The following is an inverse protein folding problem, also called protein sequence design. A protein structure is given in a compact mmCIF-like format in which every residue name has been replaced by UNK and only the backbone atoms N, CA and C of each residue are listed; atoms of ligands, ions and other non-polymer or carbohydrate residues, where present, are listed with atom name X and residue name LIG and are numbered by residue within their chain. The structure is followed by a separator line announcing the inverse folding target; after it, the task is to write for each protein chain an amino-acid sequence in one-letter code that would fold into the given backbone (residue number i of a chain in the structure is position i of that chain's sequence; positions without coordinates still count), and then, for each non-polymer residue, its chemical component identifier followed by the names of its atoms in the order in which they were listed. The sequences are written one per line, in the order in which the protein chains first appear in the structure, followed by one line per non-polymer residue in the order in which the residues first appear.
data_IF_166069676532
#
_entry.id   IF_166069676532
#
_cell.length_a   1.000
_cell.length_b   1.000
_cell.length_c   1.000
_cell.angle_alpha   90.00
_cell.angle_beta   90.00
_cell.angle_gamma   90.00
#
_symmetry.space_group_name_H-M   'P 1'
#
loop_
_entity.id
_entity.type
_entity.pdbx_description
1 polymer ?
#
# COMPACT_ATOMS: atom_id res chain seq x y z
N UNK A 1 -99.67 -11.09 17.61
CA UNK A 1 -100.26 -9.54 16.66
C UNK A 1 -98.88 -9.50 15.37
N UNK A 2 -99.49 -10.39 14.39
CA UNK A 2 -98.89 -10.46 12.70
C UNK A 2 -99.19 -9.02 12.64
N UNK A 3 -98.56 -8.26 12.62
CA UNK A 3 -98.72 -7.03 11.19
C UNK A 3 -98.09 -7.79 10.29
N UNK A 4 -99.66 -7.62 9.02
CA UNK A 4 -98.57 -7.50 7.77
C UNK A 4 -97.59 -6.65 7.12
N UNK A 5 -96.75 -7.17 7.12
CA UNK A 5 -96.01 -6.38 6.28
C UNK A 5 -96.30 -5.39 4.66
N UNK A 6 -96.03 -4.14 4.72
CA UNK A 6 -96.76 -3.70 3.31
C UNK A 6 -95.64 -4.25 2.24
N UNK A 7 -96.10 -4.75 0.76
CA UNK A 7 -95.36 -5.60 -0.19
C UNK A 7 -95.02 -4.75 -0.61
N UNK A 8 -95.07 -3.36 -0.51
CA UNK A 8 -94.38 -2.21 -1.24
C UNK A 8 -92.81 -2.25 -0.79
N UNK A 9 -93.13 -2.21 0.58
CA UNK A 9 -91.48 -2.22 1.76
C UNK A 9 -90.85 -3.44 1.19
N UNK A 10 -91.49 -4.56 1.08
CA UNK A 10 -90.66 -5.83 0.76
C UNK A 10 -89.99 -5.99 -0.57
N UNK A 11 -90.71 -4.96 -1.68
CA UNK A 11 -89.98 -5.04 -2.81
C UNK A 11 -88.84 -4.23 -2.66
N UNK A 12 -89.05 -2.73 -2.01
CA UNK A 12 -88.07 -2.15 -2.00
C UNK A 12 -86.65 -2.56 -1.41
N UNK A 13 -86.94 -2.97 -0.29
CA UNK A 13 -85.92 -4.13 0.73
C UNK A 13 -85.32 -5.26 -0.16
N UNK A 14 -85.83 -5.85 -0.82
CA UNK A 14 -85.45 -6.92 -1.85
C UNK A 14 -84.43 -6.13 -2.94
N UNK A 15 -84.73 -5.19 -4.03
CA UNK A 15 -84.47 -4.85 -5.03
C UNK A 15 -82.86 -4.15 -3.84
N UNK A 16 -82.87 -3.09 -2.98
CA UNK A 16 -81.63 -2.81 -2.10
C UNK A 16 -80.69 -3.78 -2.05
N UNK A 17 -81.38 -4.99 -1.36
CA UNK A 17 -80.41 -5.94 -1.07
C UNK A 17 -79.51 -6.85 -2.55
N UNK A 18 -80.62 -6.92 -3.52
CA UNK A 18 -79.85 -7.26 -4.63
C UNK A 18 -78.75 -6.65 -5.38
N UNK A 19 -78.65 -5.23 -5.16
CA UNK A 19 -78.05 -4.16 -5.37
C UNK A 19 -76.64 -4.22 -4.20
N UNK A 20 -76.58 -4.35 -3.31
CA UNK A 20 -75.93 -4.73 -2.48
C UNK A 20 -75.04 -5.86 -2.74
N UNK A 21 -75.69 -7.17 -3.13
CA UNK A 21 -75.04 -8.13 -3.47
C UNK A 21 -74.28 -8.13 -4.55
N UNK A 22 -74.65 -7.04 -5.58
CA UNK A 22 -74.16 -7.21 -6.69
C UNK A 22 -72.63 -6.24 -6.22
N UNK A 23 -72.86 -5.21 -5.70
CA UNK A 23 -71.55 -4.56 -5.37
C UNK A 23 -70.57 -5.16 -4.24
N UNK A 24 -71.05 -5.55 -3.78
CA UNK A 24 -70.40 -6.83 -3.35
C UNK A 24 -69.26 -8.11 -4.07
N UNK A 25 -70.38 -8.45 -5.08
CA UNK A 25 -69.70 -9.26 -5.89
C UNK A 25 -68.72 -8.51 -6.77
N UNK A 26 -68.85 -7.62 -7.07
CA UNK A 26 -68.02 -6.59 -8.30
C UNK A 26 -66.69 -6.03 -7.07
N UNK A 27 -66.70 -5.71 -5.92
CA UNK A 27 -65.22 -5.60 -4.95
C UNK A 27 -65.14 -7.03 -4.66
N UNK A 28 -65.48 -7.70 -4.61
CA UNK A 28 -64.57 -9.11 -4.33
C UNK A 28 -63.79 -10.15 -6.00
N UNK A 29 -64.64 -9.49 -6.55
CA UNK A 29 -64.10 -9.69 -8.36
C UNK A 29 -62.80 -8.67 -8.52
N UNK A 30 -62.56 -7.55 -8.05
CA UNK A 30 -61.95 -6.51 -8.12
C UNK A 30 -60.79 -6.82 -6.78
N UNK A 31 -61.08 -7.61 -5.66
CA UNK A 31 -60.45 -7.89 -4.97
C UNK A 31 -59.33 -9.16 -5.34
N UNK A 32 -59.91 -10.21 -6.08
CA UNK A 32 -59.30 -10.77 -6.37
C UNK A 32 -58.23 -10.96 -7.92
N UNK A 33 -59.00 -9.94 -8.47
CA UNK A 33 -58.10 -9.55 -10.03
C UNK A 33 -56.54 -8.67 -9.32
N UNK A 34 -57.01 -7.79 -8.31
CA UNK A 34 -55.77 -7.15 -7.08
C UNK A 34 -54.80 -8.27 -6.80
N UNK A 35 -55.33 -9.18 -6.24
CA UNK A 35 -54.32 -10.36 -5.50
C UNK A 35 -53.70 -10.88 -6.46
N UNK A 36 -54.23 -11.34 -7.83
CA UNK A 36 -53.70 -11.94 -8.97
C UNK A 36 -52.44 -11.31 -9.38
N UNK A 37 -52.86 -9.43 -9.45
CA UNK A 37 -51.58 -9.28 -9.63
C UNK A 37 -50.62 -9.34 -8.90
N UNK A 38 -50.90 -8.68 -7.76
CA UNK A 38 -49.68 -8.89 -6.57
C UNK A 38 -49.14 -10.21 -6.51
N UNK A 39 -50.23 -11.23 -6.62
CA UNK A 39 -49.28 -12.50 -6.67
C UNK A 39 -48.29 -12.58 -7.89
N UNK A 40 -48.50 -12.14 -8.91
CA UNK A 40 -47.20 -12.30 -10.35
C UNK A 40 -46.37 -11.48 -10.10
N UNK A 41 -46.27 -10.34 -9.63
CA UNK A 41 -45.28 -9.48 -9.32
C UNK A 41 -44.66 -9.61 -8.38
N UNK A 42 -45.10 -10.65 -7.35
CA UNK A 42 -44.54 -11.71 -6.55
C UNK A 42 -43.54 -12.08 -6.88
N UNK A 43 -44.09 -13.45 -7.76
CA UNK A 43 -43.19 -14.09 -8.71
C UNK A 43 -42.25 -14.01 -9.64
N UNK A 44 -42.54 -12.81 -10.15
CA UNK A 44 -41.51 -12.12 -10.87
C UNK A 44 -40.47 -11.81 -10.00
N UNK A 45 -40.57 -10.93 -9.08
CA UNK A 45 -39.54 -10.44 -8.21
C UNK A 45 -38.53 -11.38 -7.42
N UNK A 46 -39.58 -12.88 -7.32
CA UNK A 46 -38.75 -13.71 -6.68
C UNK A 46 -37.73 -14.56 -8.12
N UNK A 47 -38.37 -14.84 -9.21
CA UNK A 47 -37.21 -15.13 -10.17
C UNK A 47 -36.20 -14.33 -10.35
N UNK A 48 -36.44 -12.99 -10.98
CA UNK A 48 -35.32 -11.99 -10.59
C UNK A 48 -33.94 -12.45 -9.80
N UNK A 49 -34.68 -12.37 -8.50
CA UNK A 49 -33.59 -12.46 -7.30
C UNK A 49 -32.96 -13.74 -7.52
N UNK A 50 -34.04 -14.60 -7.70
CA UNK A 50 -33.37 -16.37 -8.20
C UNK A 50 -32.28 -16.14 -9.38
N UNK A 51 -32.09 -15.29 -10.62
CA UNK A 51 -31.70 -15.07 -11.48
C UNK A 51 -29.37 -14.48 -11.01
N UNK A 52 -30.56 -13.31 -10.09
CA UNK A 52 -28.82 -12.63 -9.53
C UNK A 52 -28.24 -13.98 -8.79
N UNK A 53 -29.03 -14.38 -7.97
CA UNK A 53 -28.25 -15.29 -6.83
C UNK A 53 -27.61 -16.65 -7.67
N UNK A 54 -27.78 -16.89 -9.01
CA UNK A 54 -27.07 -17.79 -9.88
C UNK A 54 -26.17 -17.33 -10.92
N UNK A 55 -26.13 -16.19 -11.00
CA UNK A 55 -25.36 -14.90 -11.70
C UNK A 55 -23.98 -14.81 -10.69
N UNK A 56 -24.60 -14.56 -9.06
CA UNK A 56 -23.33 -14.54 -7.76
C UNK A 56 -23.15 -15.41 -7.70
N UNK A 57 -23.36 -16.99 -8.53
CA UNK A 57 -22.93 -17.96 -7.68
C UNK A 57 -21.60 -18.35 -8.82
N UNK A 58 -21.81 -18.30 -9.70
CA UNK A 58 -21.32 -18.60 -11.40
C UNK A 58 -19.94 -17.31 -11.13
N UNK A 59 -20.16 -16.19 -10.36
CA UNK A 59 -19.05 -15.56 -10.74
C UNK A 59 -18.53 -15.42 -9.05
N UNK A 60 -18.67 -15.79 -8.32
CA UNK A 60 -17.76 -16.73 -7.25
C UNK A 60 -17.23 -18.34 -7.79
N UNK A 61 -17.48 -18.62 -8.53
CA UNK A 61 -17.10 -19.76 -9.29
C UNK A 61 -15.92 -19.65 -10.28
N UNK A 62 -15.97 -18.61 -11.10
CA UNK A 62 -15.10 -18.06 -12.45
C UNK A 62 -14.03 -17.34 -11.22
N UNK A 63 -14.31 -16.84 -9.90
CA UNK A 63 -13.37 -15.93 -9.14
C UNK A 63 -11.89 -17.22 -8.76
N UNK A 64 -12.99 -18.02 -8.19
CA UNK A 64 -12.50 -19.07 -7.50
C UNK A 64 -11.36 -20.04 -8.42
N UNK A 65 -12.34 -20.13 -9.74
CA UNK A 65 -10.84 -21.00 -10.70
C UNK A 65 -9.52 -19.94 -10.84
N UNK A 66 -10.08 -18.71 -10.86
CA UNK A 66 -9.36 -17.55 -10.92
C UNK A 66 -7.85 -17.36 -10.31
N UNK A 67 -8.33 -17.41 -8.91
CA UNK A 67 -7.31 -17.62 -7.85
C UNK A 67 -6.72 -19.28 -7.69
N UNK A 68 -6.75 -20.48 -8.24
CA UNK A 68 -6.44 -21.73 -8.07
C UNK A 68 -5.58 -21.24 -9.19
N UNK A 69 -5.76 -20.81 -9.91
CA UNK A 69 -5.24 -20.68 -11.44
C UNK A 69 -3.89 -19.98 -10.93
N UNK A 70 -3.75 -18.72 -10.43
CA UNK A 70 -3.08 -17.69 -10.35
C UNK A 70 -2.11 -18.27 -8.98
N UNK A 71 -2.93 -19.16 -8.13
CA UNK A 71 -1.75 -19.65 -7.21
C UNK A 71 -0.93 -21.48 -7.75
N UNK A 72 -1.42 -21.80 -8.65
CA UNK A 72 -1.07 -22.87 -9.31
C UNK A 72 0.57 -21.98 -9.51
N UNK A 73 0.26 -20.60 -10.72
CA UNK A 73 1.57 -20.43 -11.46
C UNK A 73 2.30 -19.47 -10.54
N UNK A 74 2.02 -19.39 -9.55
CA UNK A 74 3.02 -18.93 -8.35
C UNK A 74 3.76 -19.89 -8.07
N UNK A 75 3.41 -21.38 -7.39
CA UNK A 75 3.80 -22.08 -7.26
C UNK A 75 4.81 -22.86 -8.03
N UNK A 76 4.60 -22.68 -9.91
CA UNK A 76 5.93 -23.12 -10.41
C UNK A 76 6.75 -22.18 -10.51
N UNK A 77 6.19 -20.88 -10.41
CA UNK A 77 7.34 -19.55 -10.48
C UNK A 77 8.24 -19.91 -9.26
N UNK A 78 7.32 -20.08 -7.96
CA UNK A 78 8.30 -20.01 -6.77
C UNK A 78 9.05 -21.42 -6.85
N UNK A 79 9.00 -22.28 -7.66
CA UNK A 79 9.95 -23.36 -7.64
C UNK A 79 10.60 -23.49 -8.37
N UNK A 80 10.33 -22.75 -9.37
CA UNK A 80 11.50 -22.53 -10.66
C UNK A 80 12.64 -21.34 -10.09
N UNK A 81 12.52 -20.44 -9.17
CA UNK A 81 13.14 -19.76 -8.41
C UNK A 81 14.09 -19.99 -7.50
N UNK A 82 13.59 -21.39 -6.67
CA UNK A 82 14.38 -22.06 -5.46
C UNK A 82 15.23 -22.78 -6.88
N UNK A 83 14.79 -23.76 -7.44
CA UNK A 83 15.88 -24.58 -8.57
C UNK A 83 16.86 -23.91 -8.75
N UNK A 84 16.72 -22.38 -9.34
CA UNK A 84 17.61 -21.61 -9.86
C UNK A 84 18.72 -20.61 -8.78
N UNK A 85 17.92 -20.61 -7.47
CA UNK A 85 19.21 -20.17 -6.53
C UNK A 85 19.66 -21.68 -5.85
N UNK A 86 19.51 -22.91 -5.95
CA UNK A 86 20.15 -24.03 -5.63
C UNK A 86 21.87 -24.33 -6.75
N UNK A 87 21.05 -24.04 -7.85
CA UNK A 87 22.29 -24.27 -8.83
C UNK A 87 23.14 -22.68 -8.50
N UNK A 88 23.07 -21.84 -8.49
CA UNK A 88 23.61 -20.36 -8.13
C UNK A 88 24.66 -20.65 -6.85
N UNK A 89 23.67 -21.50 -6.06
CA UNK A 89 24.78 -21.59 -4.65
C UNK A 89 25.67 -22.78 -4.89
N UNK A 90 26.09 -24.03 -5.53
CA UNK A 90 26.27 -24.89 -6.38
C UNK A 90 27.55 -24.63 -6.87
N UNK A 91 27.20 -23.83 -7.92
CA UNK A 91 28.17 -22.68 -8.65
C UNK A 91 29.17 -21.80 -8.14
N UNK A 92 28.32 -20.99 -6.77
CA UNK A 92 29.64 -20.23 -6.25
C UNK A 92 29.93 -21.39 -4.80
N UNK A 93 29.88 -21.88 -4.50
CA UNK A 93 30.53 -22.98 -4.30
C UNK A 93 31.72 -23.68 -5.08
N UNK A 94 31.81 -23.58 -6.00
CA UNK A 94 32.95 -23.96 -7.20
C UNK A 94 33.67 -23.17 -7.04
N UNK A 95 33.43 -22.06 -7.53
CA UNK A 95 34.26 -20.60 -7.44
C UNK A 95 34.81 -20.59 -5.90
N UNK A 96 34.29 -20.41 -4.80
CA UNK A 96 35.25 -20.71 -3.82
C UNK A 96 36.30 -21.81 -3.29
N UNK A 97 36.19 -22.95 -3.82
CA UNK A 97 36.95 -23.92 -4.15
C UNK A 97 38.08 -23.24 -4.94
N UNK A 98 37.78 -22.84 -6.02
CA UNK A 98 38.69 -22.60 -7.34
C UNK A 98 39.45 -21.01 -6.73
N UNK A 99 39.02 -20.38 -6.44
CA UNK A 99 39.33 -19.03 -5.34
C UNK A 99 40.76 -19.26 -4.22
N UNK A 100 40.43 -20.69 -3.43
CA UNK A 100 41.15 -20.96 -2.33
C UNK A 100 42.20 -21.80 -2.93
N UNK A 101 42.01 -22.68 -3.80
CA UNK A 101 43.34 -23.24 -4.83
C UNK A 101 44.51 -22.21 -5.22
N UNK A 102 44.15 -20.74 -5.69
CA UNK A 102 44.81 -19.60 -6.41
C UNK A 102 45.84 -19.26 -5.28
N UNK A 103 44.51 -18.71 -3.71
CA UNK A 103 45.07 -18.35 -2.92
C UNK A 103 46.52 -19.07 -2.45
N UNK A 104 46.17 -20.57 -2.22
CA UNK A 104 47.05 -21.46 -1.66
C UNK A 104 48.44 -21.09 -2.58
N UNK A 105 48.30 -21.53 -4.02
CA UNK A 105 49.72 -21.06 -5.13
C UNK A 105 50.27 -20.19 -5.24
N UNK A 106 49.15 -18.97 -5.19
CA UNK A 106 49.96 -17.69 -4.65
C UNK A 106 51.02 -17.49 -3.20
N UNK A 107 50.54 -18.09 -1.77
CA UNK A 107 51.51 -18.05 -1.19
C UNK A 107 52.42 -19.12 -1.21
N UNK A 108 52.44 -20.21 -2.04
CA UNK A 108 53.56 -20.74 -2.34
C UNK A 108 55.15 -20.41 -2.90
N UNK A 109 54.08 -19.62 -4.16
CA UNK A 109 55.00 -18.58 -5.03
C UNK A 109 55.64 -17.37 -3.87
N UNK A 110 54.51 -16.45 -3.21
CA UNK A 110 55.62 -15.56 -2.27
C UNK A 110 56.31 -16.21 -0.85
N UNK A 111 56.24 -17.34 -0.32
CA UNK A 111 57.47 -17.47 0.12
C UNK A 111 58.61 -18.24 -0.61
N UNK A 112 58.20 -19.01 -1.97
CA UNK A 112 59.57 -18.95 -2.78
C UNK A 112 60.51 -17.88 -2.83
N UNK A 113 59.75 -16.49 -3.55
CA UNK A 113 60.14 -15.40 -3.74
C UNK A 113 60.78 -14.69 -2.09
N UNK A 114 60.11 -14.99 -1.13
CA UNK A 114 60.82 -14.44 -0.07
C UNK A 114 61.93 -15.20 0.56
N UNK A 115 61.98 -16.45 -0.08
CA UNK A 115 63.41 -17.49 0.85
C UNK A 115 64.15 -16.27 -0.46
N UNK A 116 64.07 -16.52 -1.78
CA UNK A 116 65.09 -16.08 -2.52
C UNK A 116 65.75 -14.40 -2.37
N UNK A 117 65.39 -14.12 -1.85
CA UNK A 117 64.91 -12.32 -1.56
C UNK A 117 66.23 -12.34 -0.18
N UNK A 118 65.14 -13.12 0.62
CA UNK A 118 66.67 -13.16 1.74
C UNK A 118 67.78 -14.14 1.59
N UNK A 119 67.71 -14.87 0.48
CA UNK A 119 69.65 -15.57 0.42
C UNK A 119 69.67 -14.73 -0.27
N UNK A 120 69.62 -13.68 -1.70
CA UNK A 120 70.28 -12.71 -2.06
C UNK A 120 70.28 -11.44 -0.94
N UNK A 121 69.88 -10.93 -0.06
CA UNK A 121 70.12 -10.19 1.07
C UNK A 121 70.86 -10.37 1.75
N UNK A 122 71.87 -11.83 1.98
CA UNK A 122 72.59 -12.72 2.84
C UNK A 122 73.62 -12.27 1.95
N UNK A 123 73.63 -12.24 0.53
CA UNK A 123 74.68 -12.56 -0.31
C UNK A 123 75.15 -10.94 -0.26
N UNK A 124 74.19 -10.18 -0.73
CA UNK A 124 75.19 -8.07 -0.19
C UNK A 124 75.53 -8.10 0.69
N UNK A 125 74.84 -8.62 1.84
CA UNK A 125 75.70 -8.44 3.06
C UNK A 125 77.07 -9.05 3.36
N UNK A 126 77.46 -9.74 2.64
CA UNK A 126 78.31 -10.32 2.63
C UNK A 126 79.61 -9.98 1.61
N UNK A 127 79.04 -9.32 0.19
CA UNK A 127 80.10 -8.45 -0.45
C UNK A 127 79.95 -7.28 -0.23
N UNK A 128 79.18 -6.71 1.18
CA UNK A 128 79.67 -5.38 2.08
C UNK A 128 80.80 -5.49 2.91
N UNK A 129 80.81 -7.06 2.95
CA UNK A 129 82.37 -7.12 3.99
C UNK A 129 82.86 -7.15 3.64
N UNK A 130 83.21 -7.26 2.27
CA UNK A 130 84.71 -7.90 1.35
C UNK A 130 84.76 -5.51 0.69
N UNK A 131 83.83 -5.22 0.81
CA UNK A 131 84.72 -4.03 -0.01
C UNK A 131 84.57 -2.58 1.09
N UNK A 132 86.50 -2.88 1.36
CA UNK A 132 86.71 -1.67 2.16
C UNK A 132 86.37 0.24 1.43
N UNK A 133 85.84 0.54 2.56
CA UNK A 133 84.90 2.04 2.25
C UNK A 133 85.76 2.84 1.83
N UNK A 134 85.91 3.08 0.04
CA UNK A 134 86.20 3.88 -0.67
C UNK A 134 85.52 5.19 -0.82
N UNK A 135 86.13 6.20 0.15
CA UNK A 135 85.40 7.65 0.65
C UNK A 135 85.35 7.96 -0.80
N UNK A 136 84.32 8.88 -1.32
CA UNK A 136 84.51 9.99 -1.99
C UNK A 136 82.95 10.18 -2.56
N UNK A 137 82.92 11.25 -2.14
CA UNK A 137 81.76 12.24 -2.60
C UNK A 137 80.67 11.88 -3.96
N UNK A 138 79.46 12.40 -3.56
CA UNK A 138 78.44 12.30 -4.25
C UNK A 138 77.48 13.66 -4.15
N UNK A 139 77.48 14.66 -5.02
CA UNK A 139 76.77 16.08 -4.73
C UNK A 139 76.08 15.90 -4.54
N UNK A 140 75.05 16.79 -3.00
CA UNK A 140 73.94 17.11 -2.94
C UNK A 140 73.07 17.82 -4.39
N UNK A 141 72.03 16.67 -4.53
CA UNK A 141 71.31 17.07 -5.50
C UNK A 141 69.88 17.64 -4.47
N UNK A 142 69.77 18.61 -4.43
CA UNK A 142 68.13 19.32 -4.00
C UNK A 142 67.38 19.08 -4.93
N UNK A 143 66.48 17.98 -4.94
CA UNK A 143 65.33 18.02 -5.63
C UNK A 143 64.25 18.60 -4.70
N UNK A 144 64.04 19.88 -5.22
CA UNK A 144 63.09 20.44 -4.46
C UNK A 144 61.53 19.57 -5.45
N UNK A 145 61.14 18.45 -4.50
CA UNK A 145 60.01 17.89 -4.34
C UNK A 145 58.81 18.51 -4.04
N UNK A 146 57.94 19.22 -5.19
CA UNK A 146 57.18 19.71 -4.63
C UNK A 146 56.12 18.87 -4.60
N UNK A 147 55.41 19.03 -3.51
CA UNK A 147 54.66 17.76 -3.02
C UNK A 147 53.00 18.20 -3.81
N UNK A 148 53.05 17.20 -5.09
CA UNK A 148 52.11 17.04 -5.93
C UNK A 148 51.16 15.80 -4.95
N UNK A 149 50.53 15.86 -4.16
CA UNK A 149 49.35 15.00 -3.96
C UNK A 149 48.72 14.15 -4.81
N UNK A 150 48.87 13.10 -5.17
CA UNK A 150 48.25 12.21 -6.08
C UNK A 150 46.97 12.16 -6.19
N UNK A 151 46.32 12.92 -5.38
CA UNK A 151 44.99 13.64 -5.55
C UNK A 151 44.89 14.80 -5.64
N UNK A 152 45.52 15.63 -6.30
CA UNK A 152 44.62 17.00 -6.87
C UNK A 152 44.11 16.43 -8.19
N UNK A 153 44.69 15.64 -8.99
CA UNK A 153 43.55 15.13 -10.14
C UNK A 153 42.56 14.92 -10.06
N UNK A 154 42.01 14.44 -9.21
CA UNK A 154 40.30 14.25 -9.28
C UNK A 154 39.28 15.14 -8.71
N UNK A 155 39.69 16.41 -8.82
CA UNK A 155 39.16 17.90 -8.98
C UNK A 155 37.82 18.01 -7.54
N UNK A 156 38.00 16.99 -6.67
CA UNK A 156 37.49 17.30 -5.52
C UNK A 156 37.65 18.12 -4.47
N UNK A 157 37.36 19.34 -5.05
CA UNK A 157 37.18 20.52 -4.47
C UNK A 157 36.17 20.83 -3.40
N UNK A 158 36.91 20.85 -1.94
CA UNK A 158 35.93 20.67 -0.84
C UNK A 158 35.33 22.24 -0.72
N UNK A 159 34.41 22.28 -1.43
CA UNK A 159 33.46 23.84 -1.12
C UNK A 159 31.96 23.60 -1.65
N UNK A 160 31.25 22.91 -1.29
CA UNK A 160 29.85 23.92 -0.62
C UNK A 160 28.52 22.60 -0.27
N UNK A 161 28.81 22.75 1.20
CA UNK A 161 27.46 22.78 1.74
C UNK A 161 26.58 23.25 1.34
N UNK A 162 25.39 22.15 0.84
CA UNK A 162 23.90 22.66 0.81
C UNK A 162 23.76 23.82 -0.89
N UNK A 163 23.45 22.65 -1.60
CA UNK A 163 22.37 22.45 -2.70
C UNK A 163 21.99 21.68 -3.81
N UNK A 164 21.17 21.14 -3.74
CA UNK A 164 20.36 19.74 -4.15
C UNK A 164 20.82 19.74 -5.60
N UNK A 165 21.63 18.30 -5.64
CA UNK A 165 21.44 17.86 -7.34
C UNK A 165 20.09 17.38 -7.30
N UNK A 166 19.35 18.17 -7.40
CA UNK A 166 17.43 17.66 -7.74
C UNK A 166 17.86 17.60 -9.08
N UNK A 167 18.67 16.82 -10.09
CA UNK A 167 18.45 16.21 -11.73
C UNK A 167 17.36 16.78 -11.64
N UNK A 168 16.85 16.96 -12.78
CA UNK A 168 15.15 17.53 -13.37
C UNK A 168 14.87 16.21 -13.92
N UNK A 169 14.46 15.35 -13.45
CA UNK A 169 13.43 14.60 -13.82
C UNK A 169 12.03 15.02 -14.15
N UNK A 170 11.93 15.88 -15.34
CA UNK A 170 10.72 16.55 -15.59
C UNK A 170 9.56 15.43 -15.47
N UNK A 171 9.01 14.40 -15.04
CA UNK A 171 8.36 13.62 -15.19
C UNK A 171 6.85 14.86 -14.37
N UNK A 172 5.54 14.91 -15.22
CA UNK A 172 4.16 15.36 -14.68
C UNK A 172 4.02 14.45 -13.27
N UNK A 173 4.81 14.97 -12.49
CA UNK A 173 4.44 14.43 -10.69
C UNK A 173 3.41 15.12 -10.41
N UNK A 174 2.30 14.45 -9.52
CA UNK A 174 1.52 14.80 -9.22
C UNK A 174 1.63 16.06 -7.90
N UNK A 175 1.42 17.48 -7.77
CA UNK A 175 1.39 18.53 -7.21
C UNK A 175 0.95 18.26 -5.58
N UNK A 176 1.39 18.15 -4.31
CA UNK A 176 0.96 17.98 -3.24
C UNK A 176 1.00 18.89 -2.66
N UNK A 177 -0.56 18.97 -1.98
CA UNK A 177 -0.63 20.56 -1.36
C UNK A 177 -1.05 20.11 0.26
N UNK A 178 0.01 21.09 1.34
CA UNK A 178 -0.76 20.78 2.70
C UNK A 178 -2.69 21.31 2.45
N UNK A 179 -3.24 20.65 3.52
CA UNK A 179 -4.79 20.70 3.99
C UNK A 179 -4.60 20.53 5.10
N UNK A 180 -4.66 22.05 6.06
CA UNK A 180 -5.12 21.73 7.21
C UNK A 180 -6.41 21.44 8.25
N UNK A 181 -7.28 21.39 6.92
CA UNK A 181 -8.49 21.00 7.41
C UNK A 181 -8.98 19.19 7.67
N UNK A 182 -7.80 18.64 7.36
CA UNK A 182 -7.24 16.70 7.77
C UNK A 182 -6.48 16.76 8.73
N UNK A 183 -7.32 16.36 9.91
CA UNK A 183 -6.83 16.12 11.27
C UNK A 183 -6.08 14.32 11.22
N UNK A 184 -7.12 13.61 10.94
CA UNK A 184 -6.98 11.87 10.52
C UNK A 184 -7.68 11.61 9.71
N UNK A 185 -6.89 10.46 9.22
CA UNK A 185 -8.10 9.55 8.01
C UNK A 185 -8.85 8.63 9.04
N UNK A 186 -10.41 9.50 8.58
CA UNK A 186 -10.98 8.74 8.36
C UNK A 186 -11.65 7.68 7.51
N UNK A 187 -11.53 6.05 8.54
CA UNK A 187 -12.11 4.54 7.83
C UNK A 187 -12.96 3.85 8.57
N UNK A 188 -14.20 3.32 7.55
CA UNK A 188 -15.06 2.74 8.27
C UNK A 188 -14.83 0.82 8.83
N UNK A 189 -14.06 0.41 7.43
CA UNK A 189 -13.46 -0.65 7.71
C UNK A 189 -12.09 -0.61 7.65
N UNK A 190 -11.34 -1.95 8.16
CA UNK A 190 -9.83 -1.71 8.15
C UNK A 190 -9.82 -2.40 6.27
N UNK A 191 -10.65 -2.83 6.01
CA UNK A 191 -10.53 -3.08 4.32
C UNK A 191 -10.26 -1.80 3.20
N UNK A 192 -11.09 -0.70 3.77
CA UNK A 192 -10.79 0.47 2.83
C UNK A 192 -9.50 0.74 2.69
N UNK A 193 -8.32 0.87 3.90
CA UNK A 193 -7.35 0.97 4.32
C UNK A 193 -6.66 -0.02 2.87
N UNK A 194 -6.34 0.27 1.46
CA UNK A 194 -5.65 -0.89 0.73
C UNK A 194 -4.29 -0.56 0.70
N UNK A 195 -3.05 0.32 0.74
CA UNK A 195 -2.66 0.37 0.74
C UNK A 195 -1.77 1.27 1.95
N UNK A 196 -0.71 1.49 3.08
CA UNK A 196 -0.09 1.44 3.63
C UNK A 196 1.78 1.91 3.81
N UNK A 197 1.98 2.94 3.18
CA UNK A 197 3.70 3.11 3.52
C UNK A 197 4.26 3.81 4.69
N UNK A 198 5.01 3.92 4.90
CA UNK A 198 5.79 4.12 6.31
C UNK A 198 7.30 4.41 6.43
N UNK A 199 7.67 5.59 6.57
CA UNK A 199 9.14 5.43 6.41
C UNK A 199 9.96 4.79 7.92
N UNK A 200 10.73 4.33 7.49
CA UNK A 200 11.79 3.16 7.92
C UNK A 200 12.70 4.24 9.25
N UNK A 201 13.12 5.39 8.47
CA UNK A 201 13.61 6.08 9.07
C UNK A 201 13.64 6.98 9.87
N UNK A 202 14.11 8.05 10.61
CA UNK A 202 13.54 9.37 11.19
C UNK A 202 14.05 10.71 10.60
N UNK A 203 13.28 11.59 10.02
CA UNK A 203 14.16 12.43 9.15
C UNK A 203 14.22 13.68 10.18
N UNK A 204 14.89 14.13 10.59
CA UNK A 204 15.00 16.19 10.91
C UNK A 204 13.91 16.43 9.84
N UNK A 205 12.79 17.19 10.35
CA UNK A 205 12.70 18.22 9.05
C UNK A 205 11.72 19.48 9.63
N UNK A 206 11.21 20.60 8.83
CA UNK A 206 10.54 21.43 9.13
C UNK A 206 9.50 21.86 8.22
N UNK A 207 8.45 20.72 8.32
CA UNK A 207 7.32 20.80 7.13
C UNK A 207 6.62 21.78 7.32
N UNK A 208 6.17 22.77 6.34
CA UNK A 208 5.08 23.62 6.16
C UNK A 208 5.54 24.96 7.12
N UNK A 209 6.89 25.32 6.99
CA UNK A 209 7.30 26.64 8.08
C UNK A 209 7.26 26.51 9.66
N UNK A 210 7.19 25.24 9.96
CA UNK A 210 7.23 24.68 11.28
C UNK A 210 8.64 24.80 12.09
N UNK A 211 9.10 24.51 12.85
CA UNK A 211 10.31 24.89 13.68
C UNK A 211 11.00 23.28 13.31
N UNK A 212 12.35 23.32 12.77
CA UNK A 212 12.98 21.73 12.79
C UNK A 212 12.69 20.83 13.99
N UNK A 213 12.01 19.47 13.42
CA UNK A 213 11.81 18.95 14.66
C UNK A 213 11.98 17.27 14.15
N UNK A 214 12.30 16.08 14.31
CA UNK A 214 11.87 14.40 14.11
C UNK A 214 10.28 14.13 13.76
N UNK A 215 10.84 13.99 12.77
CA UNK A 215 9.58 13.67 11.90
C UNK A 215 9.32 12.22 11.18
N UNK A 216 8.01 11.75 11.35
CA UNK A 216 8.05 10.55 10.31
C UNK A 216 7.07 10.45 9.08
N UNK A 217 7.10 9.52 8.47
CA UNK A 217 6.41 9.94 7.09
C UNK A 217 5.49 8.58 6.47
N UNK A 218 4.34 9.06 6.17
CA UNK A 218 3.28 8.30 6.09
C UNK A 218 2.37 8.20 4.40
N UNK A 219 2.41 7.13 3.83
CA UNK A 219 1.62 7.25 2.58
C UNK A 219 0.34 6.85 2.96
N UNK A 220 -0.84 6.50 2.85
CA UNK A 220 -1.77 6.20 3.41
C UNK A 220 -2.77 5.98 1.89
N UNK A 221 -3.40 5.40 1.60
CA UNK A 221 -4.37 4.90 0.33
C UNK A 221 -5.45 4.22 0.50
N UNK A 222 -6.83 4.66 0.73
CA UNK A 222 -8.40 4.30 1.36
C UNK A 222 -9.15 4.57 0.11
N UNK A 223 -9.80 3.48 -0.35
CA UNK A 223 -10.92 2.81 -0.97
C UNK A 223 -12.40 3.98 -0.22
N UNK A 224 -12.71 4.98 -1.00
CA UNK A 224 -13.98 5.40 -0.86
C UNK A 224 -14.72 5.89 -1.71
N UNK A 225 -15.89 4.76 -1.54
CA UNK A 225 -16.54 5.10 -2.57
C UNK A 225 -16.28 3.50 -3.75
N UNK A 226 -16.16 4.18 -5.10
CA UNK A 226 -15.32 3.35 -6.53
C UNK A 226 -14.06 3.99 -6.49
N UNK A 227 -13.52 5.17 -6.04
CA UNK A 227 -12.11 6.08 -6.11
C UNK A 227 -10.95 5.49 -4.88
N UNK A 228 -9.83 5.07 -5.06
CA UNK A 228 -9.20 5.58 -4.73
C UNK A 228 -8.92 7.27 -4.32
N UNK A 229 -8.16 7.30 -2.89
CA UNK A 229 -7.87 8.13 -2.10
C UNK A 229 -6.33 8.38 -1.94
N UNK A 230 -5.11 8.92 -2.13
CA UNK A 230 -4.11 8.98 -1.53
C UNK A 230 -4.12 10.00 -0.63
N UNK A 231 -3.15 9.79 0.33
CA UNK A 231 -3.19 10.65 1.67
C UNK A 231 -1.75 10.72 1.74
N UNK A 232 -0.65 11.50 1.79
CA UNK A 232 0.32 12.04 2.62
C UNK A 232 0.54 12.54 3.91
N UNK A 233 1.02 12.01 4.88
CA UNK A 233 1.10 12.44 6.23
C UNK A 233 2.22 12.75 6.73
N UNK A 234 2.61 13.71 7.41
CA UNK A 234 3.76 13.95 7.82
C UNK A 234 3.63 13.56 9.55
N UNK A 235 3.69 13.15 10.10
CA UNK A 235 3.74 12.60 12.00
C UNK A 235 4.99 13.05 13.16
N UNK A 236 4.41 14.55 13.06
CA UNK A 236 5.77 15.41 14.06
C UNK A 236 5.76 14.90 15.73
N UNK A 237 6.91 13.90 15.68
CA UNK A 237 7.12 13.02 16.98
C UNK A 237 6.91 13.94 18.01
N UNK A 238 7.72 15.20 18.36
CA UNK A 238 8.00 15.65 19.12
C UNK A 238 6.49 16.70 19.70
N UNK A 239 5.96 16.92 18.54
CA UNK A 239 4.56 17.62 18.66
C UNK A 239 3.68 16.81 19.41
N UNK A 240 3.90 15.06 18.62
CA UNK A 240 2.41 14.27 18.50
C UNK A 240 1.27 14.59 17.77
N UNK A 241 1.69 15.26 16.61
CA UNK A 241 0.49 15.76 15.51
C UNK A 241 0.88 15.70 13.94
N UNK A 242 -0.11 15.08 13.29
CA UNK A 242 -0.10 14.63 12.22
C UNK A 242 -0.39 16.11 11.20
N UNK A 243 0.34 15.89 9.97
CA UNK A 243 -0.18 17.62 8.89
C UNK A 243 -0.49 16.50 7.72
N UNK A 244 -1.09 16.65 6.95
CA UNK A 244 -1.86 16.14 6.04
C UNK A 244 -1.42 16.81 4.36
N UNK A 245 -1.19 16.24 3.60
CA UNK A 245 -1.06 16.78 2.29
C UNK A 245 -1.84 16.11 1.14
N UNK A 246 -2.35 16.51 0.22
CA UNK A 246 -3.29 15.58 -0.50
C UNK A 246 -2.73 16.21 -2.21
N UNK A 247 -2.74 14.92 -2.86
CA UNK A 247 -2.44 15.52 -4.62
C UNK A 247 -3.20 16.30 -4.84
N UNK A 248 -3.30 17.20 -5.66
CA UNK A 248 -4.09 18.55 -6.15
C UNK A 248 -5.61 17.78 -7.11
N UNK A 249 -4.87 17.11 -7.68
CA UNK A 249 -6.20 15.83 -8.22
C UNK A 249 -6.16 14.99 -7.83
N UNK A 250 -7.63 14.24 -7.04
CA UNK A 250 -7.37 12.79 -6.72
C UNK A 250 -7.01 11.61 -7.61
N UNK A 251 -6.91 10.51 -7.70
CA UNK A 251 -6.22 9.59 -8.92
C UNK A 251 -7.70 8.79 -9.10
N UNK A 252 -8.38 8.95 -10.47
CA UNK A 252 -9.79 8.59 -11.07
C UNK A 252 -9.02 6.82 -11.82
N UNK A 253 -9.05 6.06 -10.90
CA UNK A 253 -8.93 4.77 -11.52
C UNK A 253 -7.31 4.14 -11.38
N UNK A 254 -7.05 2.91 -11.69
CA UNK A 254 -6.21 2.25 -11.21
C UNK A 254 -4.54 2.96 -11.60
N UNK A 255 -4.54 3.19 -13.31
CA UNK A 255 -3.52 3.60 -13.63
C UNK A 255 -2.87 5.09 -13.64
N UNK A 256 -3.96 5.70 -13.18
CA UNK A 256 -3.72 7.03 -12.20
C UNK A 256 -3.27 7.02 -10.90
N UNK A 257 -3.81 5.89 -10.02
CA UNK A 257 -3.50 5.61 -8.85
C UNK A 257 -1.91 4.94 -8.49
N UNK A 258 -1.43 3.99 -9.50
CA UNK A 258 -0.25 3.72 -9.03
C UNK A 258 1.08 4.80 -9.36
N UNK A 259 0.76 5.85 -10.00
CA UNK A 259 1.61 7.11 -10.65
C UNK A 259 1.44 8.02 -9.57
N UNK A 260 0.16 8.10 -9.64
CA UNK A 260 0.19 9.05 -7.95
C UNK A 260 0.70 8.60 -6.50
N UNK A 261 0.57 7.11 -6.21
CA UNK A 261 1.52 6.50 -5.49
C UNK A 261 3.07 6.93 -5.33
N UNK A 262 3.43 6.55 -6.63
CA UNK A 262 5.05 6.47 -7.08
C UNK A 262 5.51 8.17 -6.53
N UNK A 263 4.49 9.26 -7.21
CA UNK A 263 4.59 10.75 -7.10
C UNK A 263 5.15 11.04 -5.31
N UNK A 264 4.46 10.45 -5.26
CA UNK A 264 3.97 10.54 -3.17
C UNK A 264 5.65 9.82 -2.83
N UNK A 265 5.99 8.34 -2.77
CA UNK A 265 7.25 7.74 -2.26
C UNK A 265 7.95 9.01 -2.77
N UNK A 266 8.41 9.09 -4.08
CA UNK A 266 9.28 10.39 -4.86
C UNK A 266 9.23 11.22 -3.86
N UNK A 267 8.40 12.42 -3.60
CA UNK A 267 8.11 13.24 -2.78
C UNK A 267 8.67 12.88 -1.41
N UNK A 268 8.86 11.87 -0.49
CA UNK A 268 9.18 12.08 0.63
C UNK A 268 10.59 11.18 0.58
N UNK A 269 10.71 10.30 -0.36
CA UNK A 269 12.42 10.11 -0.71
C UNK A 269 13.56 11.19 -0.87
N UNK A 270 13.02 11.97 -1.54
CA UNK A 270 13.67 13.43 -2.11
C UNK A 270 14.09 14.18 -0.79
N UNK A 271 13.61 14.04 0.08
CA UNK A 271 13.78 14.53 1.35
C UNK A 271 14.79 13.87 2.41
N UNK A 272 14.52 12.57 2.05
CA UNK A 272 15.42 11.82 2.96
C UNK A 272 15.14 10.57 3.65
N UNK A 273 13.14 10.37 3.32
CA UNK A 273 13.09 8.86 3.98
C UNK A 273 13.04 8.08 3.11
N UNK A 274 12.97 6.83 4.21
CA UNK A 274 13.21 5.47 3.06
C UNK A 274 11.79 5.22 3.50
N UNK A 275 11.14 4.58 2.84
CA UNK A 275 9.59 4.45 2.64
C UNK A 275 9.54 3.19 2.69
N UNK A 276 8.84 2.50 3.49
CA UNK A 276 8.43 0.54 3.10
C UNK A 276 7.05 0.40 3.26
N UNK A 277 6.96 -0.34 2.38
CA UNK A 277 5.61 -0.29 2.40
C UNK A 277 4.76 -1.78 3.38
N UNK A 278 3.63 -1.33 4.39
CA UNK A 278 3.36 -2.49 5.48
C UNK A 278 2.15 -3.39 4.78
N UNK A 279 2.97 -4.44 5.28
CA UNK A 279 1.96 -5.53 5.43
C UNK A 279 0.63 -5.64 6.10
N UNK A 280 -0.60 -5.08 5.23
CA UNK A 280 -1.73 -5.06 5.80
C UNK A 280 -2.27 -6.38 6.16
N UNK A 281 -2.37 -7.28 6.74
CA UNK A 281 -2.83 -8.83 6.96
C UNK A 281 -4.45 -8.28 6.76
N UNK A 282 -4.92 -8.21 5.32
CA UNK A 282 -6.62 -7.57 5.81
C UNK A 282 -7.57 -8.78 6.81
N UNK A 283 -8.68 -7.85 7.49
CA UNK A 283 -9.48 -8.13 8.18
C UNK A 283 -8.87 -8.59 9.55
N UNK A 284 -7.72 -8.17 9.89
CA UNK A 284 -7.20 -9.06 11.09
C UNK A 284 -7.09 -7.95 12.32
N UNK A 285 -6.85 -8.08 13.49
CA UNK A 285 -7.06 -7.76 14.68
C UNK A 285 -5.53 -6.83 14.39
N UNK A 286 -4.53 -7.28 14.20
CA UNK A 286 -3.44 -7.11 13.81
C UNK A 286 -3.23 -5.62 12.57
N UNK A 287 -4.33 -5.53 11.74
CA UNK A 287 -4.35 -4.51 10.60
C UNK A 287 -4.76 -3.10 11.89
N UNK A 288 -6.14 -3.41 12.26
CA UNK A 288 -6.34 -2.79 13.03
C UNK A 288 -5.31 -1.79 14.04
N UNK A 289 -4.58 -3.02 14.76
CA UNK A 289 -4.06 -2.16 15.53
C UNK A 289 -2.38 -1.82 15.07
N UNK A 290 -2.21 -1.94 13.44
CA UNK A 290 -1.09 -1.75 12.96
C UNK A 290 -1.66 0.08 12.71
N UNK A 291 -2.97 0.00 12.24
CA UNK A 291 -3.30 1.30 11.62
C UNK A 291 -3.60 2.14 12.96
N UNK A 292 -3.97 2.02 14.01
CA UNK A 292 -3.69 2.30 15.42
C UNK A 292 -2.69 3.13 15.77
N UNK A 293 -1.75 2.27 15.61
CA UNK A 293 -0.33 2.46 15.93
C UNK A 293 0.47 3.67 15.36
N UNK A 294 -0.03 3.86 14.05
CA UNK A 294 0.63 5.01 13.12
C UNK A 294 -0.12 6.70 13.83
N UNK A 295 -1.23 6.17 14.05
CA UNK A 295 -2.05 7.11 14.50
C UNK A 295 -2.43 8.62 13.55
N UNK A 296 -2.48 8.04 12.36
CA UNK A 296 -2.50 9.10 11.01
C UNK A 296 -3.74 8.47 10.66
N UNK A 297 -4.95 7.34 11.01
CA UNK A 297 -6.15 6.77 10.50
C UNK A 297 -6.52 6.52 12.02
N UNK A 298 -7.87 6.83 11.96
CA UNK A 298 -8.85 6.55 12.61
C UNK A 298 -10.26 6.13 12.19
N UNK A 299 -10.85 4.88 13.03
CA UNK A 299 -11.84 4.25 12.58
C UNK A 299 -13.07 4.73 12.92
N UNK A 300 -13.99 5.44 11.96
CA UNK A 300 -14.87 5.99 12.06
C UNK A 300 -16.15 4.92 12.89
N UNK A 301 -16.44 5.10 14.08
CA UNK A 301 -17.72 4.38 14.05
C UNK A 301 -19.29 4.76 14.34
N UNK A 302 -19.56 6.02 13.97
CA UNK A 302 -20.66 5.88 13.32
C UNK A 302 -21.32 5.84 11.80
N UNK A 303 -20.37 5.06 11.29
CA UNK A 303 -20.81 4.21 10.26
C UNK A 303 -20.79 2.76 10.15
N UNK A 304 -21.25 2.65 11.18
CA UNK A 304 -21.34 0.86 11.34
C UNK A 304 -23.03 0.70 11.25
N UNK A 305 -23.77 1.49 11.88
CA UNK A 305 -25.35 1.85 11.11
C UNK A 305 -25.24 2.35 9.85
N UNK A 306 -25.76 1.40 8.66
CA UNK A 306 -25.90 1.95 7.53
C UNK A 306 -27.44 2.85 7.94
N UNK A 307 -27.32 4.29 7.32
CA UNK A 307 -28.38 5.39 7.27
C UNK A 307 -30.00 4.63 7.51
N UNK A 308 -30.15 3.18 6.53
CA UNK A 308 -31.19 2.61 6.56
C UNK A 308 -31.71 2.00 7.91
N UNK A 309 -30.86 1.82 8.80
CA UNK A 309 -31.43 1.60 10.50
C UNK A 309 -32.00 1.88 10.83
N UNK A 310 -31.27 3.35 10.60
CA UNK A 310 -31.54 4.74 11.54
C UNK A 310 -33.00 5.25 11.17
N UNK A 311 -33.52 4.96 10.12
CA UNK A 311 -34.92 5.22 9.44
C UNK A 311 -35.92 4.44 10.52
N UNK A 312 -35.26 3.24 10.35
CA UNK A 312 -35.84 2.14 10.93
C UNK A 312 -35.97 1.91 13.20
N UNK A 313 -35.06 2.66 13.17
CA UNK A 313 -35.22 3.27 14.51
C UNK A 313 -35.87 4.36 15.19
N UNK A 314 -36.14 5.14 14.01
CA UNK A 314 -37.08 6.54 14.38
C UNK A 314 -38.07 6.20 14.07
N UNK A 315 -38.72 5.31 13.20
CA UNK A 315 -39.78 4.46 13.16
C UNK A 315 -40.40 3.92 14.12
N UNK A 316 -39.61 2.98 14.79
CA UNK A 316 -39.72 2.25 15.66
C UNK A 316 -39.86 3.09 17.15
N UNK A 317 -39.24 4.51 17.91
CA UNK A 317 -39.58 5.06 18.97
C UNK A 317 -40.35 6.14 18.47
N UNK A 318 -41.04 6.30 16.97
CA UNK A 318 -42.34 6.85 16.76
C UNK A 318 -43.51 6.19 17.44
N UNK A 319 -43.31 4.93 16.85
CA UNK A 319 -44.30 3.93 17.00
C UNK A 319 -45.02 3.75 18.37
N UNK A 320 -43.52 3.29 19.46
CA UNK A 320 -43.82 3.01 20.47
C UNK A 320 -44.19 4.70 21.83
N UNK A 321 -44.38 5.58 21.15
CA UNK A 321 -44.71 7.20 21.70
C UNK A 321 -46.18 7.11 21.66
N UNK A 322 -46.68 6.60 20.59
CA UNK A 322 -48.67 6.69 20.21
C UNK A 322 -49.33 5.84 20.65
#
# INVERSE_FOLDING_TARGET
MTFPLDPALYCLAKEELIGRIKELEERLLEHRRSASVELEQEREARRRFEQRLDELTTSCEEAQLGWELERSRSATESSAIKASLERLSAEKKVWELIAANFRKKARTLVEKLQREKDGLEQEVRLLKKLTPATVNHHPEYHATGKQHSPFAALGMTSQTAHAGIAAAIAGSGADFRHDPSIETIRYRTADQVIELYGSANIVQAAPFGRRSQKCSAYICVVQRETAPHVYLAWRLIDEGVALFCLPEKQPCGTGSYARVVQDALYYFESIGFMMDRFELSRGTERQLSALEKTGICRRDPSAEFPEEIAEIYDIWHLSVAA
#
